data_IF_217469815055
#
_entry.id   IF_217469815055
#
_cell.length_a   1.000
_cell.length_b   1.000
_cell.length_c   1.000
_cell.angle_alpha   90.00
_cell.angle_beta   90.00
_cell.angle_gamma   90.00
#
_symmetry.space_group_name_H-M   'P 1'
#
loop_
_entity.id
_entity.type
_entity.pdbx_description
1 polymer ?
#
# COMPACT_ATOMS: atom_id res chain seq x y z
N UNK A 1 -10.39 3.12 -2.74
CA UNK A 1 -10.37 2.09 -3.11
C UNK A 1 -9.31 1.29 -3.92
N UNK A 2 -8.33 1.90 -4.30
CA UNK A 2 -7.03 1.12 -4.68
C UNK A 2 -7.02 -0.38 -3.63
N UNK A 3 -6.08 0.22 -2.57
CA UNK A 3 -6.38 -0.72 -1.41
C UNK A 3 -7.10 -1.71 -1.41
N UNK A 4 -8.31 -1.29 -1.33
CA UNK A 4 -9.16 -2.71 -1.27
C UNK A 4 -9.23 -3.93 -2.28
N UNK A 5 -9.00 -3.26 -3.57
CA UNK A 5 -8.76 -3.94 -4.35
C UNK A 5 -7.62 -4.85 -4.54
N UNK A 6 -6.56 -3.99 -4.06
CA UNK A 6 -4.95 -4.99 -3.79
C UNK A 6 -5.49 -5.93 -2.56
N UNK A 7 -6.48 -5.96 -1.60
CA UNK A 7 -6.45 -6.77 -0.53
C UNK A 7 -7.89 -8.02 -0.84
N UNK A 8 -8.47 -7.37 -2.16
CA UNK A 8 -9.60 -8.32 -2.72
C UNK A 8 -8.52 -9.46 -3.42
N UNK A 9 -7.52 -8.49 -4.31
CA UNK A 9 -6.86 -9.78 -4.75
C UNK A 9 -6.04 -10.68 -4.27
N UNK A 10 -5.66 -11.17 -3.15
CA UNK A 10 -5.13 -11.90 -1.99
C UNK A 10 -5.71 -13.07 -2.19
N UNK A 11 -5.81 -13.96 -2.54
CA UNK A 11 -5.73 -15.62 -2.63
C UNK A 11 -4.70 -16.04 -2.03
N UNK A 12 -4.60 -17.68 -1.75
CA UNK A 12 -3.93 -18.84 -1.37
C UNK A 12 -3.48 -19.45 -3.09
N UNK A 13 -2.33 -19.83 -3.06
CA UNK A 13 -1.33 -20.02 -4.45
C UNK A 13 -1.16 -19.29 -5.41
N UNK A 14 -1.32 -18.07 -4.99
CA UNK A 14 -1.21 -16.76 -6.17
C UNK A 14 0.09 -16.39 -5.69
N UNK A 15 0.47 -15.70 -6.63
CA UNK A 15 1.82 -14.62 -6.40
C UNK A 15 1.36 -13.12 -6.02
N UNK A 16 2.57 -12.81 -5.20
CA UNK A 16 1.97 -11.40 -4.22
C UNK A 16 2.26 -10.10 -5.37
N UNK A 17 3.01 -10.68 -6.60
CA UNK A 17 2.82 -9.05 -7.31
C UNK A 17 0.94 -9.44 -8.25
N UNK A 18 0.37 -10.01 -8.12
CA UNK A 18 -1.35 -9.39 -8.45
C UNK A 18 -1.81 -8.71 -7.78
N UNK A 19 -0.97 -8.17 -6.36
CA UNK A 19 -1.54 -7.19 -5.53
C UNK A 19 -1.34 -5.59 -6.09
N UNK A 20 -0.03 -5.92 -6.73
CA UNK A 20 0.25 -4.45 -7.67
C UNK A 20 -0.22 -4.10 -8.67
N UNK A 21 -0.31 -5.33 -9.53
CA UNK A 21 -1.02 -5.33 -10.59
C UNK A 21 -2.57 -5.13 -10.14
N UNK A 22 -3.18 -5.39 -9.76
CA UNK A 22 -4.44 -4.83 -9.41
C UNK A 22 -4.46 -3.65 -8.94
N UNK A 23 -4.01 -2.89 -8.17
CA UNK A 23 -3.72 -1.82 -7.98
C UNK A 23 -3.42 -0.38 -8.85
N UNK A 24 -2.18 -0.97 -9.59
CA UNK A 24 -1.76 -0.29 -10.88
C UNK A 24 -3.36 0.09 -11.62
N UNK A 25 -3.40 -1.24 -11.71
CA UNK A 25 -4.50 -1.37 -13.51
C UNK A 25 -5.60 -0.34 -12.58
N UNK A 26 -6.10 -0.60 -11.78
CA UNK A 26 -7.13 0.40 -11.18
C UNK A 26 -6.66 2.11 -11.41
N UNK A 27 -5.74 2.76 -10.48
CA UNK A 27 -4.92 3.55 -10.44
C UNK A 27 -4.91 4.41 -12.13
N UNK A 28 -4.51 3.16 -13.01
CA UNK A 28 -4.35 3.88 -14.40
C UNK A 28 -5.54 4.22 -15.21
N UNK A 29 -6.79 3.80 -14.93
CA UNK A 29 -8.03 4.12 -15.29
C UNK A 29 -8.45 5.53 -14.70
N UNK A 30 -7.96 6.10 -14.23
CA UNK A 30 -7.59 7.60 -13.68
C UNK A 30 -6.74 8.69 -14.06
N UNK A 31 -5.96 8.09 -14.70
CA UNK A 31 -4.45 8.93 -15.04
C UNK A 31 -3.48 9.14 -13.84
N UNK A 32 -3.94 8.24 -13.08
CA UNK A 32 -3.01 7.81 -11.65
C UNK A 32 -1.86 7.55 -11.63
N UNK A 33 -0.93 7.97 -10.83
CA UNK A 33 0.31 7.11 -10.72
C UNK A 33 0.43 6.35 -9.25
N UNK A 34 1.45 5.56 -9.47
CA UNK A 34 1.63 4.27 -8.41
C UNK A 34 3.06 4.39 -8.25
N UNK A 35 3.23 5.26 -6.61
CA UNK A 35 4.84 5.20 -6.40
C UNK A 35 5.48 3.48 -6.55
N UNK A 36 6.94 3.36 -6.44
CA UNK A 36 6.98 2.62 -7.09
C UNK A 36 8.37 1.91 -5.56
N UNK A 37 8.75 2.91 -5.23
CA UNK A 37 9.66 2.74 -4.40
C UNK A 37 9.35 2.15 -3.26
N UNK A 38 8.30 2.61 -2.78
CA UNK A 38 7.72 2.54 -1.48
C UNK A 38 6.71 1.30 -1.42
N UNK A 39 7.10 0.10 -0.66
CA UNK A 39 6.42 -1.56 -0.54
C UNK A 39 5.77 -1.31 0.66
N UNK A 40 4.71 -2.24 0.51
CA UNK A 40 4.44 -3.24 1.66
C UNK A 40 5.34 -4.30 2.06
N UNK A 41 5.03 -4.78 3.40
CA UNK A 41 6.09 -5.81 3.34
C UNK A 41 5.77 -6.91 4.40
N UNK A 42 6.49 -7.96 4.58
CA UNK A 42 6.07 -8.95 5.64
C UNK A 42 6.19 -8.09 6.99
N UNK A 43 5.05 -8.90 7.79
CA UNK A 43 4.81 -8.60 9.22
C UNK A 43 5.14 -9.70 10.15
N UNK A 44 6.27 -9.43 11.25
CA UNK A 44 6.39 -11.15 11.97
C UNK A 44 7.07 -10.60 13.07
N UNK A 45 7.59 -11.71 13.54
CA UNK A 45 8.64 -11.41 14.90
C UNK A 45 9.61 -9.74 14.90
N UNK A 46 9.75 -9.42 13.46
CA UNK A 46 10.67 -7.72 13.03
C UNK A 46 8.99 -6.89 12.65
N UNK A 47 9.25 -5.88 12.73
CA UNK A 47 8.71 -4.86 11.77
C UNK A 47 8.62 -5.14 10.14
N UNK A 48 9.73 -4.96 9.80
CA UNK A 48 9.72 -5.64 8.77
C UNK A 48 10.24 -6.87 8.22
N UNK A 49 9.51 -7.95 7.52
CA UNK A 49 10.22 -9.49 7.52
C UNK A 49 10.76 -9.30 6.08
N UNK A 50 11.42 -10.22 5.60
CA UNK A 50 12.16 -10.18 4.13
C UNK A 50 11.29 -9.97 2.78
N UNK A 51 9.98 -10.62 3.26
CA UNK A 51 8.68 -10.30 2.08
C UNK A 51 8.41 -9.00 1.49
N UNK A 52 8.56 -8.60 0.24
CA UNK A 52 8.46 -7.28 -0.27
C UNK A 52 6.63 -7.41 -1.28
N UNK A 53 5.95 -6.43 -0.63
CA UNK A 53 4.52 -6.26 -1.32
C UNK A 53 5.15 -5.16 -2.34
N UNK A 54 4.70 -5.07 -3.88
CA UNK A 54 4.98 -3.97 -4.76
C UNK A 54 3.10 -3.61 -4.72
N UNK A 55 3.30 -2.17 -5.15
CA UNK A 55 1.79 -1.69 -5.41
C UNK A 55 1.56 -1.53 -6.79
N UNK A 56 2.48 -1.66 -7.77
CA UNK A 56 2.47 -1.61 -9.23
C UNK A 56 2.64 -3.11 -9.84
N UNK A 57 2.57 -3.28 -11.17
CA UNK A 57 2.59 -4.76 -11.96
C UNK A 57 4.29 -4.45 -12.27
N UNK A 58 4.84 -5.46 -11.26
CA UNK A 58 6.04 -5.85 -11.33
C UNK A 58 6.42 -7.27 -11.97
N UNK A 59 5.44 -8.26 -12.14
CA UNK A 59 5.92 -9.22 -12.49
C UNK A 59 6.53 -9.70 -13.94
N UNK A 60 7.64 -10.55 -13.71
CA UNK A 60 7.78 -11.80 -13.26
C UNK A 60 8.64 -11.65 -11.89
N UNK A 61 8.82 -10.53 -11.41
CA UNK A 61 9.37 -10.14 -9.84
C UNK A 61 8.40 -10.22 -8.96
N UNK A 62 8.71 -10.38 -7.38
CA UNK A 62 8.21 -10.68 -6.60
C UNK A 62 7.40 -11.69 -6.80
N UNK A 63 7.59 -13.26 -6.92
CA UNK A 63 6.79 -14.19 -7.76
C UNK A 63 6.45 -15.12 -5.80
N UNK A 64 6.58 -14.34 -5.11
CA UNK A 64 6.65 -15.36 -3.81
C UNK A 64 4.62 -15.69 -3.82
N UNK A 65 4.82 -17.21 -3.54
CA UNK A 65 3.37 -17.80 -3.75
C UNK A 65 2.72 -17.01 -2.11
N UNK A 66 1.81 -16.97 -2.21
CA UNK A 66 0.70 -16.71 -0.65
C UNK A 66 0.40 -17.72 0.24
N UNK A 67 0.45 -18.48 1.06
CA UNK A 67 0.39 -19.22 1.61
C UNK A 67 -0.73 -18.93 2.85
N UNK A 68 -1.42 -19.67 3.93
CA UNK A 68 -2.03 -19.15 4.48
C UNK A 68 -1.09 -19.42 5.92
N UNK A 69 -1.80 -17.66 6.99
CA UNK A 69 -0.93 -17.28 7.89
C UNK A 69 0.39 -16.06 7.80
N UNK A 70 0.49 -16.00 6.15
CA UNK A 70 1.55 -14.91 6.16
C UNK A 70 0.34 -13.65 6.20
N UNK A 71 1.53 -12.61 6.73
CA UNK A 71 1.00 -11.66 7.51
C UNK A 71 1.80 -9.83 7.03
N UNK A 72 1.46 -9.19 6.10
CA UNK A 72 1.60 -8.40 5.55
C UNK A 72 1.01 -7.32 5.50
N UNK A 73 1.58 -5.93 4.96
CA UNK A 73 0.73 -4.66 4.80
C UNK A 73 0.26 -4.38 3.20
N UNK A 74 -0.33 -3.60 3.17
CA UNK A 74 -0.60 -3.09 1.60
C UNK A 74 -1.34 -1.80 1.71
N UNK A 75 -0.32 -0.99 1.38
CA UNK A 75 -0.14 0.63 1.31
C UNK A 75 0.43 1.37 0.45
N UNK A 76 -0.54 1.41 -0.71
CA UNK A 76 -0.30 1.94 -1.97
C UNK A 76 -0.46 3.29 -1.96
N UNK A 77 0.46 3.96 -2.04
CA UNK A 77 0.70 5.72 -2.50
C UNK A 77 0.37 5.68 -3.89
N UNK A 78 -0.69 6.52 -4.20
CA UNK A 78 -1.62 6.97 -5.26
C UNK A 78 -1.15 8.70 -5.82
N UNK A 79 -0.72 8.76 -6.66
CA UNK A 79 -0.28 10.39 -7.36
C UNK A 79 -1.71 10.86 -8.22
N UNK A 80 -1.67 12.26 -8.27
CA UNK A 80 -2.48 12.81 -9.10
C UNK A 80 -1.73 13.13 -10.74
N UNK A 81 -0.21 13.16 -10.54
CA UNK A 81 0.33 12.99 -11.43
C UNK A 81 1.83 12.30 -12.03
N UNK A 82 3.13 12.34 -11.81
CA UNK A 82 3.80 11.32 -12.08
C UNK A 82 4.23 10.37 -10.29
N UNK A 83 4.67 9.24 -10.66
CA UNK A 83 4.91 8.47 -9.62
C UNK A 83 6.50 8.75 -9.19
N UNK A 84 7.31 9.67 -10.27
CA UNK A 84 8.55 9.81 -9.28
C UNK A 84 8.75 10.82 -8.00
N UNK A 85 9.56 10.75 -7.75
CA UNK A 85 9.80 11.56 -6.00
C UNK A 85 10.81 12.48 -6.08
N UNK A 86 11.11 13.12 -5.15
CA UNK A 86 12.38 13.84 -4.71
C UNK A 86 12.10 13.57 -2.85
N UNK A 87 13.37 13.16 -2.64
CA UNK A 87 13.56 13.39 -0.68
C UNK A 87 14.11 14.51 -0.55
N UNK A 88 13.60 15.09 0.77
CA UNK A 88 13.73 16.25 1.41
C UNK A 88 15.37 16.08 2.23
N UNK A 89 16.07 16.86 2.65
CA UNK A 89 16.98 16.86 3.37
C UNK A 89 17.16 15.77 4.76
N UNK A 90 16.00 16.12 5.47
CA UNK A 90 15.60 15.54 6.85
C UNK A 90 15.98 13.59 6.48
N UNK A 91 15.96 13.59 5.15
CA UNK A 91 15.94 12.03 5.12
C UNK A 91 14.57 11.39 4.84
N UNK A 92 13.20 11.97 5.03
CA UNK A 92 12.43 10.96 5.14
C UNK A 92 11.41 11.72 4.65
N UNK A 93 11.01 13.07 4.26
CA UNK A 93 10.47 13.93 3.72
C UNK A 93 10.43 13.31 2.43
N UNK A 94 9.08 12.70 1.16
CA UNK A 94 9.09 12.62 -0.01
C UNK A 94 8.17 13.51 -0.37
N UNK A 95 8.02 14.20 -1.59
CA UNK A 95 7.24 14.58 -2.44
C UNK A 95 7.61 14.19 -4.09
N UNK A 96 6.01 14.55 -4.98
CA UNK A 96 6.31 13.86 -6.14
C UNK A 96 7.00 15.30 -6.74
N UNK A 97 8.11 14.78 -7.69
CA UNK A 97 9.04 15.99 -8.22
C UNK A 97 7.87 17.04 -9.35
N UNK A 98 6.47 16.51 -9.50
CA UNK A 98 5.34 17.23 -10.32
C UNK A 98 4.94 18.20 -9.71
N UNK A 99 4.97 17.82 -7.98
CA UNK A 99 4.42 18.65 -6.93
C UNK A 99 2.94 18.12 -6.53
N UNK A 100 2.16 17.27 -7.63
CA UNK A 100 1.17 16.37 -7.56
C UNK A 100 0.59 15.94 -6.44
N UNK A 101 -0.43 16.09 -5.70
CA UNK A 101 -0.97 15.57 -4.62
C UNK A 101 -0.64 14.40 -4.55
N UNK A 102 -0.76 13.46 -3.39
CA UNK A 102 -0.68 11.79 -3.43
C UNK A 102 -1.39 11.93 -1.93
N UNK A 103 -2.20 10.40 -2.21
CA UNK A 103 -2.89 9.42 -0.91
C UNK A 103 -2.34 8.25 -0.68
N UNK A 104 -2.31 7.73 0.61
CA UNK A 104 -2.16 6.52 1.19
C UNK A 104 -2.84 6.43 1.71
N UNK A 105 -3.11 5.25 1.99
CA UNK A 105 -3.75 4.38 2.78
C UNK A 105 -3.70 2.65 3.17
N UNK A 106 -3.20 2.41 4.84
CA UNK A 106 -2.90 0.83 4.99
C UNK A 106 -3.51 -0.05 5.05
N UNK A 107 -3.07 -0.92 5.27
CA UNK A 107 -3.31 -2.32 6.01
C UNK A 107 -2.44 -3.24 6.18
N UNK A 108 -2.70 -3.98 7.27
CA UNK A 108 -1.85 -5.09 7.79
C UNK A 108 -3.11 -6.12 7.34
N UNK A 109 -2.99 -7.13 6.62
CA UNK A 109 -3.66 -8.05 6.54
C UNK A 109 -2.75 -9.32 6.96
N UNK A 110 -3.77 -10.53 6.97
CA UNK A 110 -3.73 -12.12 7.18
C UNK A 110 -4.29 -12.83 5.35
N UNK A 111 -2.75 -13.72 5.37
CA UNK A 111 -3.63 -14.47 4.23
C UNK A 111 -4.46 -15.71 4.76
N UNK A 112 -5.40 -15.94 4.65
CA UNK A 112 -6.84 -17.48 4.64
C UNK A 112 -6.58 -17.75 3.63
N UNK A 113 -7.52 -19.20 4.24
CA UNK A 113 -7.74 -20.13 2.83
C UNK A 113 -9.01 -19.28 2.07
N UNK A 114 -9.32 -18.75 1.87
CA UNK A 114 -10.57 -17.92 1.38
C UNK A 114 -10.48 -16.65 0.90
N UNK A 115 -9.33 -15.66 1.35
CA UNK A 115 -8.75 -14.94 0.89
C UNK A 115 -7.89 -14.05 1.97
N UNK A 116 -7.93 -13.03 2.33
CA UNK A 116 -7.31 -11.85 3.17
C UNK A 116 -8.69 -11.68 4.13
N UNK A 117 -7.79 -11.56 5.65
CA UNK A 117 -8.82 -10.72 6.68
C UNK A 117 -7.61 -9.65 7.27
N UNK A 118 -8.30 -8.65 7.40
CA UNK A 118 -8.09 -7.07 7.52
C UNK A 118 -7.35 -7.05 9.16
N UNK A 119 -6.40 -6.84 9.56
CA UNK A 119 -6.51 -6.93 11.51
C UNK A 119 -6.21 -5.57 11.66
N UNK A 120 -6.06 -4.58 10.93
CA UNK A 120 -5.55 -3.06 11.29
C UNK A 120 -7.53 -2.47 11.37
N UNK A 121 -8.57 -3.44 10.89
CA UNK A 121 -10.05 -2.90 9.93
C UNK A 121 -10.64 -1.86 11.11
N UNK A 122 -10.67 -1.87 12.80
CA UNK A 122 -11.06 -0.82 14.08
C UNK A 122 -10.03 0.35 13.80
N UNK A 123 -8.86 -0.26 14.26
CA UNK A 123 -7.86 1.24 14.23
C UNK A 123 -8.12 2.17 13.15
N UNK A 124 -8.20 2.13 11.65
CA UNK A 124 -8.84 2.82 10.67
C UNK A 124 -10.06 3.25 10.81
N UNK A 125 -11.13 2.82 11.59
CA UNK A 125 -12.14 3.19 12.19
C UNK A 125 -12.19 4.00 13.52
N UNK A 126 -11.21 4.07 14.55
CA UNK A 126 -10.94 5.36 15.43
C UNK A 126 -10.28 6.42 14.81
N UNK A 127 -9.86 6.31 13.14
CA UNK A 127 -8.97 7.87 13.31
C UNK A 127 -9.91 8.36 12.08
N UNK A 128 -11.10 8.05 11.90
CA UNK A 128 -12.47 8.37 10.66
C UNK A 128 -13.61 9.26 11.81
N UNK A 129 -13.68 10.00 12.04
CA UNK A 129 -14.78 10.66 12.64
C UNK A 129 -16.01 9.93 11.98
N UNK A 130 -16.96 9.63 12.29
CA UNK A 130 -18.30 8.82 11.65
C UNK A 130 -18.99 10.14 10.94
N UNK A 131 -18.84 11.34 10.79
CA UNK A 131 -19.69 11.99 10.08
C UNK A 131 -19.12 12.38 8.42
N UNK A 132 -18.26 11.92 7.80
CA UNK A 132 -18.00 12.74 6.73
C UNK A 132 -17.61 11.75 5.76
N UNK A 133 -17.90 11.63 4.13
CA UNK A 133 -17.57 11.11 3.48
C UNK A 133 -16.26 11.53 2.14
N UNK A 134 -15.77 12.72 3.13
CA UNK A 134 -14.04 13.31 2.12
C UNK A 134 -13.50 13.32 3.40
N UNK A 135 -12.70 12.52 3.45
CA UNK A 135 -11.01 12.31 3.62
C UNK A 135 -10.54 11.68 2.63
N UNK A 136 -9.95 12.47 1.68
CA UNK A 136 -8.86 12.53 0.96
C UNK A 136 -7.90 13.09 2.05
N UNK A 137 -6.75 12.19 2.47
CA UNK A 137 -5.75 12.96 3.52
C UNK A 137 -5.07 12.99 2.44
N UNK A 138 -4.83 14.49 1.91
CA UNK A 138 -3.57 14.72 1.04
C UNK A 138 -2.70 14.35 2.05
N UNK A 139 -1.71 14.00 2.08
CA UNK A 139 -0.34 13.93 3.19
C UNK A 139 0.52 14.72 2.14
N UNK A 140 0.32 16.34 2.59
CA UNK A 140 1.52 16.72 2.69
C UNK A 140 2.14 17.53 3.85
N UNK A 141 3.21 17.30 4.37
CA UNK A 141 4.73 16.02 3.99
C UNK A 141 3.83 14.46 4.96
N UNK A 142 4.05 13.63 4.63
CA UNK A 142 4.06 12.21 4.87
C UNK A 142 4.62 12.05 6.25
N UNK A 143 3.47 11.88 7.34
CA UNK A 143 3.50 12.58 8.74
C UNK A 143 5.07 11.32 9.12
N UNK A 144 5.34 11.93 10.50
CA UNK A 144 6.38 11.16 10.92
C UNK A 144 5.86 9.96 11.26
N UNK A 145 6.83 8.69 10.75
CA UNK A 145 6.03 7.77 11.39
C UNK A 145 8.01 6.84 11.89
N UNK A 146 7.66 6.58 13.44
CA UNK A 146 8.56 5.25 14.31
C UNK A 146 10.00 5.31 13.89
N UNK A 147 10.45 6.29 14.57
CA UNK A 147 11.94 5.66 15.50
C UNK A 147 11.65 4.92 16.56
N UNK A 148 11.75 3.84 16.23
CA UNK A 148 12.65 3.06 17.80
C UNK A 148 12.46 1.65 16.84
#
# INVERSE_FOLDING_TARGET
>A
EALMRGIKSVMLGREVNVIGRTIEAYAKRFGYGVVRDFTGHGVGAAFHSGLIIPHYDSAPMYDDVMEPGMVFTIEPMITLGTHEWDMWSDGWTVTTKDKSWTAQFEHTIVVTETGAEILTLEGAMMLMPQESPKYVLAIKPLARAWSS
#
